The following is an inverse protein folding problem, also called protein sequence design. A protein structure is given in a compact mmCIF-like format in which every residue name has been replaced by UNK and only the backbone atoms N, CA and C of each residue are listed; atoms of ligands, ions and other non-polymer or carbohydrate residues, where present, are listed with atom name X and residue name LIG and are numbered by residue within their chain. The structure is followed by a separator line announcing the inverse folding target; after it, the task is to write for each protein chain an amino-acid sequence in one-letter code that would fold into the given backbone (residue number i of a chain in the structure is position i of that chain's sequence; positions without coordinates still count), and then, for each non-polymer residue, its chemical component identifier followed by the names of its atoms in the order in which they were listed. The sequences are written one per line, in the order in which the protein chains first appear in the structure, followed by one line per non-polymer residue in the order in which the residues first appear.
data_IF_107921693899
#
_entry.id   IF_107921693899
#
_cell.length_a   1.000
_cell.length_b   1.000
_cell.length_c   1.000
_cell.angle_alpha   90.00
_cell.angle_beta   90.00
_cell.angle_gamma   90.00
#
_symmetry.space_group_name_H-M   'P 1'
#
loop_
_entity.id
_entity.type
_entity.pdbx_description
1 polymer ?
#
# COMPACT_ATOMS: atom_id res chain seq x y z
N UNK A 1 21.53 2.34 -17.70
CA UNK A 1 21.21 1.60 -17.79
C UNK A 1 19.84 1.33 -16.79
N UNK A 2 20.26 0.88 -15.55
CA UNK A 2 19.17 0.61 -14.97
C UNK A 2 17.73 1.74 -14.33
N UNK A 3 18.55 2.99 -14.02
CA UNK A 3 17.71 4.17 -13.94
C UNK A 3 17.02 4.18 -15.07
N UNK A 4 17.67 3.92 -16.57
CA UNK A 4 16.44 4.55 -17.10
C UNK A 4 15.83 2.93 -17.66
N UNK A 5 15.89 2.06 -17.50
CA UNK A 5 14.79 1.23 -17.27
C UNK A 5 13.50 0.99 -16.45
N UNK A 6 14.22 1.70 -15.21
CA UNK A 6 13.25 1.88 -14.10
C UNK A 6 12.30 3.22 -14.79
N UNK A 7 12.27 4.19 -15.57
CA UNK A 7 11.90 5.24 -15.62
C UNK A 7 10.92 4.81 -17.15
N UNK A 8 11.36 3.85 -18.08
CA UNK A 8 10.34 3.45 -18.67
C UNK A 8 9.73 2.43 -18.28
N UNK A 9 9.46 1.62 -17.27
CA UNK A 9 8.60 0.95 -16.50
C UNK A 9 7.73 1.58 -15.87
N UNK A 10 8.11 2.64 -15.32
CA UNK A 10 7.39 3.56 -14.54
C UNK A 10 6.37 4.89 -15.41
N UNK A 11 6.72 4.69 -16.92
CA UNK A 11 6.13 5.35 -17.78
C UNK A 11 5.32 4.04 -18.26
N UNK A 12 5.73 3.46 -18.11
CA UNK A 12 4.48 2.02 -19.16
C UNK A 12 3.54 1.66 -18.18
N UNK A 13 4.17 1.55 -16.62
CA UNK A 13 3.04 0.92 -15.63
C UNK A 13 1.98 2.51 -15.68
N UNK A 14 2.27 3.65 -15.73
CA UNK A 14 1.44 4.87 -15.60
C UNK A 14 0.25 5.29 -16.39
N UNK A 15 0.68 4.75 -18.03
CA UNK A 15 0.19 4.49 -19.15
C UNK A 15 -0.83 4.26 -19.26
N UNK A 16 -0.41 2.68 -18.86
CA UNK A 16 -1.01 1.29 -18.47
C UNK A 16 -2.60 1.58 -17.76
N UNK A 17 -2.10 2.04 -16.41
CA UNK A 17 -2.98 2.24 -15.87
C UNK A 17 -4.71 3.45 -16.19
N UNK A 18 -3.64 4.69 -16.63
CA UNK A 18 -4.68 5.42 -17.51
C UNK A 18 -5.83 4.67 -18.26
N UNK A 19 -4.48 3.75 -19.26
CA UNK A 19 -5.55 3.00 -20.27
C UNK A 19 -6.84 1.93 -19.40
N UNK A 20 -6.52 1.41 -18.30
CA UNK A 20 -7.27 0.57 -17.50
C UNK A 20 -8.13 1.34 -17.24
N UNK A 21 -8.11 2.54 -16.90
CA UNK A 21 -9.19 3.42 -15.91
C UNK A 21 -9.82 4.44 -16.71
N UNK A 22 -9.41 3.99 -17.67
CA UNK A 22 -10.69 5.36 -18.38
C UNK A 22 -10.73 4.35 -20.05
N UNK A 23 -9.89 4.13 -20.35
CA UNK A 23 -10.27 3.08 -21.75
C UNK A 23 -11.38 3.10 -22.83
N UNK A 24 -12.07 2.16 -21.00
CA UNK A 24 -13.85 1.56 -21.41
C UNK A 24 -14.73 2.74 -22.08
N UNK A 25 -14.76 3.96 -21.56
CA UNK A 25 -15.40 5.07 -21.83
C UNK A 25 -16.46 4.81 -20.73
N UNK A 26 -16.69 4.28 -19.69
CA UNK A 26 -17.76 4.28 -18.83
C UNK A 26 -17.46 5.48 -17.94
N UNK A 27 -15.97 5.77 -17.70
CA UNK A 27 -15.60 6.57 -16.44
C UNK A 27 -15.77 7.84 -17.38
N UNK A 28 -16.25 7.92 -18.45
CA UNK A 28 -16.53 9.21 -19.43
C UNK A 28 -18.06 9.87 -19.34
N UNK A 29 -18.88 8.31 -19.24
CA UNK A 29 -20.03 8.26 -19.36
C UNK A 29 -20.79 8.39 -18.16
N UNK A 30 -19.90 8.14 -16.43
CA UNK A 30 -20.27 8.71 -15.50
C UNK A 30 -20.07 9.95 -15.73
N UNK A 31 -18.82 10.63 -15.71
CA UNK A 31 -18.76 12.16 -15.30
C UNK A 31 -19.55 13.24 -16.26
N UNK A 32 -20.12 12.53 -17.19
CA UNK A 32 -20.96 13.53 -18.56
C UNK A 32 -22.69 13.17 -17.06
N UNK A 33 -22.96 12.36 -16.87
CA UNK A 33 -24.19 11.91 -16.23
C UNK A 33 -24.09 13.27 -14.63
N UNK A 34 -23.26 12.89 -14.23
CA UNK A 34 -23.11 13.53 -12.97
C UNK A 34 -22.57 15.38 -13.58
N UNK A 35 -22.00 15.86 -14.35
CA UNK A 35 -21.88 17.32 -14.93
C UNK A 35 -23.41 17.19 -15.18
N UNK A 36 -24.16 16.36 -15.63
CA UNK A 36 -25.38 16.88 -16.19
C UNK A 36 -26.29 16.58 -14.97
N UNK A 37 -26.19 16.09 -13.48
CA UNK A 37 -26.88 15.87 -12.71
C UNK A 37 -26.74 17.17 -11.87
N UNK A 38 -25.40 17.87 -11.93
CA UNK A 38 -24.58 19.11 -11.28
C UNK A 38 -25.69 19.89 -12.21
N UNK A 39 -25.55 20.41 -13.23
CA UNK A 39 -25.96 21.58 -13.93
C UNK A 39 -27.88 21.45 -13.97
N UNK A 40 -28.48 20.50 -13.57
CA UNK A 40 -30.23 20.17 -13.22
C UNK A 40 -30.38 20.57 -11.80
N UNK A 41 -29.20 20.55 -10.87
CA UNK A 41 -29.53 20.76 -9.69
C UNK A 41 -29.17 22.53 -9.66
N UNK A 42 -28.01 23.17 -10.15
CA UNK A 42 -28.08 24.14 -10.13
C UNK A 42 -28.91 25.25 -11.37
N UNK A 43 -29.72 24.20 -12.11
CA UNK A 43 -30.93 25.20 -12.65
C UNK A 43 -32.10 25.27 -11.86
N UNK A 44 -32.43 24.12 -11.00
CA UNK A 44 -33.39 23.67 -10.12
C UNK A 44 -33.53 24.87 -9.04
N UNK A 45 -32.25 25.38 -8.37
CA UNK A 45 -32.09 27.03 -7.51
C UNK A 45 -32.40 27.82 -8.52
N UNK A 46 -32.18 28.23 -9.41
CA UNK A 46 -32.29 29.22 -9.79
C UNK A 46 -33.65 29.96 -10.23
N UNK A 47 -33.94 31.01 -9.88
CA UNK A 47 -35.02 31.52 -9.54
C UNK A 47 -35.84 31.81 -11.54
N UNK A 48 -34.98 32.17 -12.01
CA UNK A 48 -35.21 32.57 -13.53
C UNK A 48 -35.58 31.44 -14.35
N UNK A 49 -35.32 30.31 -14.15
CA UNK A 49 -35.65 28.86 -14.79
C UNK A 49 -37.06 28.83 -14.48
N UNK A 50 -37.67 29.16 -13.49
CA UNK A 50 -39.45 28.77 -13.57
C UNK A 50 -40.12 29.60 -14.88
N UNK A 51 -39.51 30.69 -15.38
CA UNK A 51 -40.05 31.40 -16.27
C UNK A 51 -39.91 31.00 -17.54
N UNK A 52 -39.35 29.50 -17.72
CA UNK A 52 -38.79 29.39 -19.18
C UNK A 52 -39.96 27.83 -19.38
N UNK A 53 -39.90 27.89 -20.60
CA UNK A 53 -40.96 26.62 -21.22
C UNK A 53 -40.36 25.18 -20.76
N UNK A 54 -40.53 24.54 -20.89
CA UNK A 54 -39.79 22.94 -20.56
C UNK A 54 -38.65 22.69 -21.79
N UNK A 55 -39.47 23.04 -23.20
CA UNK A 55 -38.23 23.00 -24.00
C UNK A 55 -36.95 23.59 -24.45
N UNK A 56 -37.10 25.01 -23.59
CA UNK A 56 -36.40 26.11 -23.44
C UNK A 56 -35.28 25.56 -21.66
N UNK A 57 -36.14 25.34 -21.03
CA UNK A 57 -35.16 24.23 -19.87
C UNK A 57 -34.41 22.97 -20.40
N UNK A 58 -34.59 22.64 -21.42
CA UNK A 58 -34.11 21.18 -22.06
C UNK A 58 -32.92 21.88 -22.83
N UNK A 59 -33.26 22.80 -23.58
CA UNK A 59 -31.74 23.32 -24.56
C UNK A 59 -31.06 24.15 -23.67
N UNK A 60 -31.20 24.52 -22.21
CA UNK A 60 -30.34 25.37 -21.58
C UNK A 60 -29.64 24.29 -20.89
N UNK A 61 -29.89 23.06 -20.86
CA UNK A 61 -29.32 22.17 -19.72
C UNK A 61 -28.10 21.34 -20.87
N UNK A 62 -28.30 21.10 -22.37
CA UNK A 62 -28.09 20.55 -23.43
C UNK A 62 -26.36 21.29 -22.98
N UNK A 63 -27.01 22.83 -23.45
CA UNK A 63 -25.98 23.97 -23.89
C UNK A 63 -24.93 23.79 -22.50
N UNK A 64 -25.40 23.92 -21.21
CA UNK A 64 -24.43 24.16 -20.05
C UNK A 64 -24.05 22.64 -19.97
N UNK A 65 -24.32 21.61 -20.34
CA UNK A 65 -24.07 20.53 -20.24
C UNK A 65 -22.48 20.46 -21.18
N UNK A 66 -23.37 20.40 -22.23
CA UNK A 66 -22.04 20.58 -23.32
C UNK A 66 -20.36 21.57 -23.10
N UNK A 67 -20.97 22.71 -22.77
CA UNK A 67 -19.94 23.51 -22.03
C UNK A 67 -18.96 23.21 -21.51
N UNK A 68 -19.73 22.53 -20.47
CA UNK A 68 -19.11 22.32 -19.20
C UNK A 68 -18.21 20.74 -19.70
N UNK A 69 -18.62 20.16 -20.56
CA UNK A 69 -17.95 18.67 -21.04
C UNK A 69 -16.90 19.06 -22.05
N UNK A 70 -16.10 20.34 -22.80
CA UNK A 70 -15.85 21.17 -23.35
C UNK A 70 -14.58 21.77 -22.73
N UNK A 71 -15.19 22.13 -21.39
CA UNK A 71 -14.31 22.74 -20.69
C UNK A 71 -13.54 22.14 -20.30
N UNK A 72 -13.90 20.60 -19.66
CA UNK A 72 -13.14 19.72 -18.79
C UNK A 72 -12.17 19.02 -20.16
N UNK A 73 -12.40 19.14 -21.36
CA UNK A 73 -12.19 18.38 -22.46
C UNK A 73 -12.31 17.03 -23.25
N UNK A 74 -13.40 16.80 -22.30
CA UNK A 74 -14.19 15.76 -22.25
C UNK A 74 -14.40 14.77 -23.58
N UNK A 75 -14.45 15.92 -24.54
CA UNK A 75 -14.94 15.77 -26.09
C UNK A 75 -13.93 15.41 -27.08
N UNK A 76 -12.81 15.63 -26.44
CA UNK A 76 -11.51 15.25 -27.06
C UNK A 76 -11.13 13.59 -26.68
N UNK A 77 -10.69 13.11 -27.97
CA UNK A 77 -10.74 11.62 -28.03
C UNK A 77 -9.52 11.41 -26.82
N UNK A 78 -10.23 10.03 -26.23
CA UNK A 78 -9.22 9.56 -25.40
C UNK A 78 -8.22 9.38 -25.57
N UNK A 79 -7.87 9.06 -26.43
CA UNK A 79 -6.64 8.56 -27.09
C UNK A 79 -5.43 9.71 -26.94
N UNK A 80 -5.88 10.99 -26.86
CA UNK A 80 -4.92 12.33 -26.78
C UNK A 80 -5.28 12.63 -25.56
N UNK A 81 -6.45 12.25 -24.88
CA UNK A 81 -6.27 12.93 -23.51
C UNK A 81 -5.53 11.96 -22.46
N UNK A 82 -5.53 10.80 -22.51
CA UNK A 82 -4.36 10.11 -22.24
C UNK A 82 -2.87 9.96 -22.21
N UNK A 83 -2.35 10.83 -23.16
CA UNK A 83 -0.76 11.00 -23.35
C UNK A 83 -0.75 12.68 -22.45
N UNK A 84 -2.15 13.62 -22.55
CA UNK A 84 -2.13 14.74 -21.65
C UNK A 84 -1.80 14.49 -19.79
N UNK A 85 -2.72 12.64 -19.61
CA UNK A 85 -2.99 12.81 -18.53
C UNK A 85 -1.72 12.24 -18.34
N UNK A 86 -0.86 11.25 -18.85
CA UNK A 86 0.48 10.51 -19.04
C UNK A 86 1.60 11.79 -18.64
N UNK A 87 1.65 12.89 -19.07
CA UNK A 87 2.19 14.13 -19.04
C UNK A 87 2.38 14.48 -17.94
N UNK A 88 1.02 14.66 -17.41
CA UNK A 88 0.61 15.22 -15.93
C UNK A 88 0.90 14.16 -15.03
N UNK A 89 1.43 12.78 -15.13
CA UNK A 89 1.32 12.17 -14.13
C UNK A 89 2.53 11.92 -13.89
N UNK A 90 3.62 12.04 -14.71
CA UNK A 90 4.90 11.90 -15.22
C UNK A 90 5.69 13.24 -14.30
N UNK A 91 4.80 14.21 -14.77
CA UNK A 91 5.35 15.84 -14.12
C UNK A 91 5.00 15.67 -12.73
N UNK A 92 4.09 15.10 -11.65
CA UNK A 92 3.62 14.90 -10.50
C UNK A 92 2.44 16.04 -10.98
N UNK A 93 2.11 16.71 -11.99
CA UNK A 93 0.95 17.57 -11.82
C UNK A 93 -0.37 16.87 -11.35
N UNK A 94 -0.60 16.12 -10.38
CA UNK A 94 -2.06 15.84 -9.70
C UNK A 94 -3.30 16.02 -10.32
N UNK A 95 -2.90 17.47 -10.48
CA UNK A 95 -4.34 18.16 -10.79
C UNK A 95 -5.41 18.11 -9.10
N UNK A 96 -6.45 18.39 -9.44
CA UNK A 96 -7.65 18.52 -8.40
C UNK A 96 -8.82 17.50 -8.20
N UNK A 97 -8.72 16.91 -7.11
CA UNK A 97 -10.11 16.00 -6.82
C UNK A 97 -11.51 16.87 -7.18
N UNK A 98 -11.98 15.52 -7.62
CA UNK A 98 -13.97 16.08 -8.38
C UNK A 98 -14.53 16.25 -6.83
N UNK A 99 -14.25 15.09 -6.20
CA UNK A 99 -15.36 15.01 -4.83
C UNK A 99 -14.40 14.90 -3.36
N UNK A 100 -13.53 14.64 -3.20
CA UNK A 100 -12.43 14.00 -2.20
C UNK A 100 -11.86 15.56 -1.76
N UNK A 101 -11.68 15.72 -0.41
CA UNK A 101 -11.04 16.90 0.18
C UNK A 101 -9.89 16.29 1.18
N UNK A 102 -8.95 16.91 0.87
CA UNK A 102 -7.64 16.69 2.16
C UNK A 102 -8.58 17.18 3.87
N UNK A 103 -7.75 16.51 4.78
CA UNK A 103 -8.29 17.32 5.94
C UNK A 103 -8.44 18.61 6.67
N UNK A 104 -7.14 19.38 5.66
CA UNK A 104 -7.44 20.95 5.14
C UNK A 104 -7.98 21.73 4.60
N UNK A 105 -9.04 20.67 3.86
CA UNK A 105 -10.11 21.29 2.86
C UNK A 105 -9.98 21.09 1.72
N UNK A 106 -8.57 21.01 1.24
CA UNK A 106 -7.91 21.24 -0.15
C UNK A 106 -8.34 20.46 -1.01
N UNK A 107 -8.69 20.80 -2.18
CA UNK A 107 -9.13 19.15 -3.07
C UNK A 107 -7.76 19.27 -4.18
N UNK A 108 -6.64 20.15 -4.03
CA UNK A 108 -5.60 19.67 -4.17
C UNK A 108 -4.74 18.08 -4.19
N UNK A 109 -4.92 17.41 -5.20
CA UNK A 109 -4.48 15.68 -4.89
C UNK A 109 -3.62 15.15 -4.52
N UNK A 110 -2.19 16.17 -4.53
CA UNK A 110 -1.19 16.08 -4.11
C UNK A 110 -1.04 16.59 -2.34
N UNK A 111 -2.01 17.39 -1.63
CA UNK A 111 -2.44 17.88 -0.50
C UNK A 111 -2.96 16.18 0.02
N UNK A 112 -3.79 15.61 -0.37
CA UNK A 112 -4.98 14.57 0.02
C UNK A 112 -3.73 13.38 0.31
N UNK A 113 -3.39 13.18 -0.96
CA UNK A 113 -2.37 11.88 -0.95
C UNK A 113 -1.49 11.86 -0.07
N UNK A 114 -0.98 13.50 0.39
CA UNK A 114 -0.07 13.75 1.23
C UNK A 114 -0.07 13.69 2.65
N UNK A 115 -1.80 13.67 3.36
CA UNK A 115 -2.06 13.75 4.47
C UNK A 115 -2.16 12.34 4.67
N UNK A 116 -2.58 11.46 3.54
CA UNK A 116 -2.95 9.88 3.92
C UNK A 116 -1.69 9.01 4.15
N UNK A 117 -0.26 9.35 3.49
CA UNK A 117 0.51 8.63 3.47
C UNK A 117 1.17 8.41 4.21
N UNK A 118 1.40 8.86 5.05
CA UNK A 118 1.84 8.67 6.69
C UNK A 118 1.02 8.09 7.66
N UNK A 119 0.00 8.14 7.84
CA UNK A 119 -1.12 6.97 8.04
C UNK A 119 -0.26 5.60 7.89
N UNK A 120 -0.66 5.38 6.36
CA UNK A 120 -0.58 4.34 5.56
C UNK A 120 0.60 3.72 6.05
N UNK A 121 2.36 4.14 6.01
CA UNK A 121 3.33 3.88 6.31
C UNK A 121 3.71 3.28 7.85
N UNK A 122 2.79 4.63 8.66
CA UNK A 122 2.63 3.80 10.19
C UNK A 122 2.37 2.84 10.25
N UNK A 123 1.14 2.60 9.88
CA UNK A 123 0.55 1.10 10.12
C UNK A 123 1.02 0.04 9.42
N UNK A 124 1.62 0.32 8.20
CA UNK A 124 2.06 -1.22 7.29
C UNK A 124 3.60 -1.10 8.49
N UNK A 125 4.44 0.07 7.93
CA UNK A 125 5.89 -0.11 8.57
C UNK A 125 5.91 -0.79 10.15
N UNK A 126 4.74 -0.50 10.71
CA UNK A 126 5.07 -1.15 12.09
C UNK A 126 4.57 -2.49 12.11
N UNK A 127 3.62 -3.04 11.38
CA UNK A 127 2.93 -4.07 11.28
C UNK A 127 3.75 -4.87 10.31
N UNK A 128 4.67 -4.86 9.61
CA UNK A 128 5.67 -5.59 8.40
C UNK A 128 6.96 -5.42 9.55
N UNK A 129 7.91 -4.58 10.04
CA UNK A 129 8.61 -4.51 10.78
C UNK A 129 8.36 -5.61 12.13
N UNK A 130 7.70 -5.53 12.77
CA UNK A 130 7.41 -6.41 13.74
C UNK A 130 6.97 -7.34 13.47
N UNK A 131 6.70 -7.97 12.25
CA UNK A 131 6.26 -9.41 11.92
C UNK A 131 7.43 -10.11 11.13
N UNK A 132 8.33 -9.51 10.31
CA UNK A 132 9.73 -9.66 9.90
C UNK A 132 10.72 -10.01 11.08
N UNK A 133 10.90 -8.78 12.12
CA UNK A 133 11.75 -9.30 13.16
C UNK A 133 11.36 -10.53 13.90
N UNK A 134 9.93 -10.81 14.63
CA UNK A 134 9.48 -11.55 15.28
C UNK A 134 9.49 -13.33 14.50
N UNK A 135 9.33 -13.35 12.96
CA UNK A 135 9.10 -14.02 12.38
C UNK A 135 11.07 -15.15 12.26
N UNK A 136 11.50 -13.61 12.31
CA UNK A 136 12.60 -13.76 11.74
C UNK A 136 13.78 -15.17 12.80
N UNK A 137 13.29 -14.24 14.06
CA UNK A 137 13.91 -14.66 15.52
C UNK A 137 13.76 -15.61 16.28
N UNK A 138 11.74 -16.22 16.05
CA UNK A 138 11.34 -17.30 16.45
C UNK A 138 11.96 -18.60 15.27
N UNK A 139 11.71 -18.17 14.22
CA UNK A 139 12.38 -19.20 13.18
C UNK A 139 13.82 -19.41 13.48
N UNK A 140 14.68 -18.77 13.40
CA UNK A 140 15.82 -19.18 13.94
C UNK A 140 16.40 -19.82 15.42
N UNK A 141 15.46 -19.58 16.54
CA UNK A 141 15.28 -20.09 17.70
C UNK A 141 14.95 -21.73 17.58
N UNK A 142 13.50 -21.85 16.87
CA UNK A 142 12.87 -23.08 16.30
C UNK A 142 13.97 -24.03 15.47
N UNK A 143 14.91 -23.69 14.64
CA UNK A 143 15.73 -23.76 13.98
C UNK A 143 16.51 -25.06 14.32
N UNK A 144 17.02 -24.47 15.55
CA UNK A 144 17.76 -25.28 16.65
C UNK A 144 16.67 -26.22 17.23
N UNK A 145 15.40 -26.25 17.20
CA UNK A 145 14.52 -27.15 18.45
C UNK A 145 13.57 -27.91 17.12
N UNK A 146 14.11 -28.40 16.32
CA UNK A 146 13.49 -29.36 15.31
C UNK A 146 12.38 -30.12 15.83
N UNK A 147 11.44 -30.51 15.73
CA UNK A 147 11.18 -31.56 16.02
C UNK A 147 10.14 -31.26 17.70
N UNK A 148 10.35 -30.25 18.42
CA UNK A 148 9.70 -29.40 19.37
C UNK A 148 8.46 -29.57 19.41
N UNK A 149 8.04 -29.29 20.92
CA UNK A 149 5.98 -28.91 20.58
C UNK A 149 5.78 -27.62 19.73
N UNK A 150 6.70 -26.83 19.98
CA UNK A 150 6.63 -24.89 19.88
C UNK A 150 6.42 -24.77 17.85
N UNK A 151 7.55 -26.33 17.68
CA UNK A 151 8.24 -26.36 16.17
C UNK A 151 6.46 -27.33 15.53
N UNK A 152 6.08 -28.03 16.19
CA UNK A 152 4.98 -28.91 15.87
C UNK A 152 3.89 -27.78 15.81
N UNK A 153 3.61 -26.99 16.75
CA UNK A 153 2.72 -25.89 16.80
C UNK A 153 2.39 -25.04 15.64
N UNK A 154 3.65 -24.20 15.23
CA UNK A 154 4.18 -23.17 14.18
C UNK A 154 3.17 -24.17 12.74
N UNK A 155 4.02 -25.27 12.68
CA UNK A 155 3.87 -26.05 11.35
C UNK A 155 1.96 -25.82 11.40
N UNK A 156 1.15 -26.39 12.21
CA UNK A 156 0.03 -27.13 12.20
C UNK A 156 -0.71 -25.48 12.05
N UNK A 157 -0.36 -24.21 12.57
CA UNK A 157 -0.81 -23.17 12.49
C UNK A 157 -0.40 -22.40 11.40
N UNK A 158 0.22 -22.78 10.80
CA UNK A 158 0.98 -22.18 9.46
C UNK A 158 -0.67 -21.89 7.94
N UNK A 159 -1.33 -23.04 8.08
CA UNK A 159 -2.68 -22.81 7.40
C UNK A 159 -3.54 -21.20 7.64
N UNK A 160 -3.21 -21.02 9.12
CA UNK A 160 -4.11 -19.98 9.57
C UNK A 160 -3.49 -18.38 8.78
N UNK A 161 -2.90 -18.46 8.29
CA UNK A 161 -2.57 -17.38 6.51
C UNK A 161 -3.35 -17.60 5.06
N UNK A 162 -4.18 -19.00 5.24
CA UNK A 162 -5.59 -18.76 4.87
C UNK A 162 -6.50 -17.47 4.34
N UNK A 163 -6.78 -16.95 5.80
CA UNK A 163 -7.52 -16.02 6.15
C UNK A 163 -7.20 -14.65 6.30
N UNK A 164 -7.39 -13.84 5.31
CA UNK A 164 -7.09 -12.43 5.36
C UNK A 164 -6.90 -11.38 6.30
N UNK A 165 -5.85 -10.50 6.40
CA UNK A 165 -5.64 -10.19 8.08
C UNK A 165 -7.14 -9.29 8.45
N UNK A 166 -8.24 -8.35 7.60
CA UNK A 166 -8.97 -7.95 8.15
C UNK A 166 -10.23 -9.44 8.64
N UNK A 167 -10.14 -10.40 8.12
CA UNK A 167 -10.94 -11.43 8.74
C UNK A 167 -11.01 -11.52 10.04
N UNK A 168 -9.57 -11.52 10.96
CA UNK A 168 -9.29 -11.54 11.95
C UNK A 168 -9.23 -9.69 12.42
N UNK A 169 -9.01 -9.04 11.57
CA UNK A 169 -9.53 -7.59 12.35
C UNK A 169 -10.85 -7.76 12.80
N UNK A 170 -11.89 -8.02 12.10
CA UNK A 170 -13.47 -8.06 12.54
C UNK A 170 -13.74 -8.58 13.91
N UNK A 171 -13.09 -9.67 13.91
CA UNK A 171 -12.81 -10.76 15.39
C UNK A 171 -12.52 -9.76 16.35
N UNK A 172 -11.34 -9.35 16.43
CA UNK A 172 -10.79 -8.48 17.13
C UNK A 172 -11.58 -7.19 17.85
N UNK A 173 -11.95 -6.40 16.90
CA UNK A 173 -13.31 -5.18 16.90
C UNK A 173 -13.98 -5.77 17.66
N UNK A 174 -14.69 -7.14 17.51
CA UNK A 174 -15.97 -7.90 18.30
C UNK A 174 -15.51 -8.18 19.45
N UNK A 175 -14.52 -8.81 19.96
CA UNK A 175 -13.55 -9.18 20.92
C UNK A 175 -13.44 -7.95 21.87
N UNK A 176 -12.60 -7.19 21.40
CA UNK A 176 -12.11 -5.84 22.19
C UNK A 176 -12.76 -4.62 22.23
N UNK A 177 -12.86 -4.36 21.20
CA UNK A 177 -14.27 -3.23 21.07
C UNK A 177 -15.32 -3.48 21.79
N UNK A 178 -16.09 -4.44 21.06
CA UNK A 178 -17.24 -4.68 21.48
C UNK A 178 -17.80 -5.49 23.05
N UNK A 179 -17.06 -6.65 23.23
CA UNK A 179 -17.44 -6.96 24.21
C UNK A 179 -16.88 -6.47 25.39
N UNK A 180 -15.49 -6.03 25.28
CA UNK A 180 -14.49 -5.77 26.72
C UNK A 180 -14.63 -4.32 26.89
N UNK A 181 -14.64 -3.68 25.61
CA UNK A 181 -14.36 -1.92 25.46
C UNK A 181 -13.13 -1.92 25.99
N UNK A 182 -12.18 -2.62 25.56
CA UNK A 182 -10.78 -2.37 25.63
C UNK A 182 -9.66 -1.18 24.95
N UNK A 183 -10.53 -1.63 24.09
CA UNK A 183 -9.76 -0.64 22.62
C UNK A 183 -10.70 -0.05 21.84
N UNK A 184 -10.30 0.60 21.06
CA UNK A 184 -11.18 1.48 19.90
C UNK A 184 -11.85 0.67 18.74
N UNK A 185 -12.86 1.25 18.47
CA UNK A 185 -13.31 0.40 16.98
C UNK A 185 -12.76 0.66 16.21
N UNK A 186 -12.28 1.90 15.70
CA UNK A 186 -11.50 2.04 14.84
C UNK A 186 -11.31 3.53 14.58
N UNK A 187 -10.35 3.72 13.38
CA UNK A 187 -9.88 5.68 13.58
C UNK A 187 -8.29 5.33 13.86
N UNK A 188 -8.01 6.58 13.85
CA UNK A 188 -6.17 6.57 14.61
C UNK A 188 -6.10 7.42 15.40
N UNK A 189 -6.86 7.89 16.41
CA UNK A 189 -6.85 8.61 17.46
C UNK A 189 -8.45 9.35 17.63
N UNK A 190 -8.26 9.39 19.06
CA UNK A 190 -8.59 9.74 19.82
C UNK A 190 -10.08 10.95 19.22
N UNK A 191 -11.41 11.13 19.47
CA UNK A 191 -12.29 12.20 19.80
C UNK A 191 -12.94 12.75 20.54
N UNK A 192 -12.38 13.99 21.05
CA UNK A 192 -11.58 14.81 20.24
C UNK A 192 -10.00 14.71 20.62
N UNK A 193 -9.44 15.08 19.72
CA UNK A 193 -7.35 14.50 19.14
C UNK A 193 -7.21 15.09 20.49
N UNK A 194 -6.22 14.56 21.33
CA UNK A 194 -5.09 15.18 22.27
C UNK A 194 -4.51 16.56 21.67
N UNK A 195 -4.57 17.26 22.34
CA UNK A 195 -3.90 18.57 21.99
C UNK A 195 -1.44 18.35 22.65
N UNK A 196 -1.37 17.75 23.59
CA UNK A 196 -0.71 17.25 23.97
C UNK A 196 0.46 15.76 23.14
N UNK A 197 1.64 16.16 22.59
CA UNK A 197 2.56 15.26 22.04
C UNK A 197 2.45 13.89 22.18
N UNK A 198 2.26 13.93 23.58
CA UNK A 198 2.38 12.58 24.41
C UNK A 198 1.54 11.95 24.34
N UNK A 199 0.10 12.31 25.23
CA UNK A 199 -1.12 11.84 25.08
C UNK A 199 -1.62 11.51 23.61
N UNK A 200 -1.40 12.59 22.26
CA UNK A 200 -1.53 12.17 20.89
C UNK A 200 -0.87 10.79 20.89
N UNK A 201 0.24 10.78 20.87
CA UNK A 201 1.04 9.63 20.40
C UNK A 201 0.51 8.12 21.09
N UNK A 202 0.52 8.42 22.72
CA UNK A 202 -0.60 6.96 22.93
C UNK A 202 -1.79 6.84 22.54
N UNK A 203 -2.94 7.60 21.89
CA UNK A 203 -4.04 7.71 21.59
C UNK A 203 -3.53 7.00 20.30
N UNK A 204 -2.65 7.17 19.14
CA UNK A 204 -2.13 6.04 18.25
C UNK A 204 -1.86 4.98 18.34
N UNK A 205 -0.99 5.09 19.09
CA UNK A 205 -0.89 3.97 19.50
C UNK A 205 -1.53 3.13 19.91
N UNK A 206 -2.57 3.03 20.91
CA UNK A 206 -4.05 2.36 21.21
C UNK A 206 -5.02 1.75 20.15
N UNK A 207 -4.97 2.71 19.05
CA UNK A 207 -5.68 3.03 17.87
C UNK A 207 -5.18 1.91 16.72
N UNK A 208 -3.83 1.72 17.13
CA UNK A 208 -3.07 0.91 16.16
C UNK A 208 -3.18 -0.54 16.33
N UNK A 209 -3.36 -0.56 18.08
CA UNK A 209 -3.21 -2.24 18.49
C UNK A 209 -3.67 -3.52 17.47
N UNK A 210 -5.54 -3.31 17.25
CA UNK A 210 -6.11 -4.10 16.85
C UNK A 210 -5.24 -4.42 15.34
N UNK A 211 -5.56 -3.11 14.51
CA UNK A 211 -4.93 -3.42 13.19
C UNK A 211 -3.74 -3.91 12.66
N UNK A 212 -2.77 -3.72 12.99
CA UNK A 212 -1.35 -4.33 13.52
C UNK A 212 -1.18 -6.05 14.48
N UNK A 213 -2.41 -5.84 14.71
CA UNK A 213 -2.43 -7.52 15.33
C UNK A 213 -3.11 -8.64 14.39
N UNK A 214 -4.08 -7.71 14.03
CA UNK A 214 -4.91 -8.62 12.65
C UNK A 214 -3.58 -9.13 11.82
N UNK A 215 -2.92 -7.58 11.10
CA UNK A 215 -2.06 -8.34 10.39
C UNK A 215 -0.64 -9.23 10.86
N UNK A 216 -0.88 -9.39 11.86
CA UNK A 216 0.41 -10.08 12.69
C UNK A 216 0.30 -11.50 12.98
N UNK A 217 -1.53 -11.63 13.38
CA UNK A 217 -1.70 -13.07 13.59
C UNK A 217 -2.00 -14.05 12.33
N UNK A 218 -2.41 -12.81 11.21
CA UNK A 218 -2.60 -14.06 10.04
C UNK A 218 -1.38 -14.03 9.18
N UNK A 219 -0.49 -13.26 9.89
CA UNK A 219 0.48 -13.79 8.64
C UNK A 219 2.17 -14.71 9.57
N UNK A 220 1.80 -14.58 10.83
CA UNK A 220 3.26 -14.65 11.53
C UNK A 220 3.30 -16.18 11.40
N UNK A 221 2.54 -17.34 11.58
CA UNK A 221 2.93 -18.83 11.66
C UNK A 221 3.44 -18.99 9.89
N UNK A 222 2.89 -18.57 9.32
CA UNK A 222 3.31 -19.07 7.93
C UNK A 222 4.81 -18.30 7.59
N UNK A 223 5.06 -17.18 7.90
CA UNK A 223 6.28 -16.12 8.13
C UNK A 223 7.41 -17.30 8.85
N UNK A 224 7.00 -17.02 9.66
CA UNK A 224 7.95 -18.41 11.06
C UNK A 224 8.56 -19.41 10.28
N UNK A 225 7.03 -20.23 9.68
CA UNK A 225 7.48 -21.58 9.07
C UNK A 225 8.75 -21.19 7.68
N UNK A 226 8.12 -20.17 6.99
CA UNK A 226 9.04 -20.60 5.76
C UNK A 226 10.85 -20.04 6.60
N UNK A 227 10.84 -19.10 7.03
CA UNK A 227 12.06 -19.05 7.69
C UNK A 227 13.07 -19.64 8.44
N UNK A 228 12.08 -20.81 8.98
CA UNK A 228 12.71 -21.68 9.67
C UNK A 228 12.94 -23.11 8.85
N UNK A 229 12.43 -23.08 7.58
CA UNK A 229 12.84 -23.92 6.85
C UNK A 229 14.47 -23.74 5.95
N UNK A 230 14.25 -22.14 5.78
CA UNK A 230 15.23 -21.54 5.16
C UNK A 230 16.52 -22.32 6.20
N UNK A 231 16.52 -21.76 7.20
CA UNK A 231 17.22 -22.07 8.46
C UNK A 231 17.89 -23.20 8.59
N UNK A 232 16.69 -24.48 8.35
CA UNK A 232 17.25 -25.85 8.86
C UNK A 232 18.00 -26.26 7.46
N UNK A 233 17.41 -25.40 5.96
CA UNK A 233 18.51 -25.58 4.64
C UNK A 233 19.63 -25.72 5.08
N UNK A 234 19.99 -24.44 5.46
CA UNK A 234 21.63 -24.23 6.04
C UNK A 234 22.23 -24.65 7.33
N UNK A 235 21.32 -25.05 8.22
CA UNK A 235 21.40 -25.97 9.24
C UNK A 235 22.17 -27.38 9.17
N UNK A 236 21.81 -28.03 8.29
CA UNK A 236 21.78 -29.17 7.20
C UNK A 236 23.22 -29.74 6.28
N UNK A 237 23.65 -28.24 6.34
CA UNK A 237 25.00 -28.16 5.55
C UNK A 237 26.33 -28.79 5.93
N UNK A 238 27.13 -29.42 4.62
CA UNK A 238 28.36 -30.21 5.60
C UNK A 238 29.05 -29.75 6.46
N UNK A 239 29.34 -28.05 6.27
CA UNK A 239 30.31 -27.26 6.67
C UNK A 239 29.69 -26.81 8.26
N UNK A 240 28.67 -26.97 8.64
CA UNK A 240 27.81 -26.65 10.25
C UNK A 240 28.38 -28.56 10.63
N UNK A 241 27.83 -29.73 9.95
CA UNK A 241 28.29 -30.76 10.57
C UNK A 241 29.81 -30.40 11.04
N UNK A 242 31.12 -30.23 9.99
CA UNK A 242 32.48 -29.86 10.31
C UNK A 242 32.59 -29.18 12.03
N UNK A 243 31.89 -28.28 11.64
CA UNK A 243 31.79 -26.83 13.00
C UNK A 243 31.47 -27.77 14.25
N UNK A 244 30.39 -28.31 14.49
CA UNK A 244 30.25 -29.83 15.25
C UNK A 244 31.35 -30.67 15.51
N UNK A 245 32.14 -31.35 14.71
CA UNK A 245 33.06 -32.36 14.84
C UNK A 245 34.08 -31.79 15.19
N UNK A 246 34.44 -29.85 15.10
CA UNK A 246 35.10 -29.29 15.49
C UNK A 246 35.39 -28.92 16.99
N UNK A 247 33.66 -29.40 17.91
CA UNK A 247 32.90 -28.97 19.04
C UNK A 247 32.99 -27.65 19.24
N UNK A 248 32.59 -26.63 18.38
CA UNK A 248 32.12 -25.09 18.76
C UNK A 248 30.86 -25.09 18.98
N UNK A 249 30.61 -24.42 19.73
CA UNK A 249 29.28 -24.56 20.71
C UNK A 249 27.71 -24.05 19.78
N UNK A 250 26.98 -24.18 20.02
CA UNK A 250 25.58 -24.10 19.10
C UNK A 250 25.77 -22.46 19.01
N UNK A 251 25.62 -21.94 19.76
CA UNK A 251 26.08 -20.26 19.71
C UNK A 251 26.35 -19.66 18.60
N UNK A 252 28.08 -20.51 18.54
CA UNK A 252 28.97 -20.21 17.57
C UNK A 252 28.47 -20.30 16.42
N UNK A 253 28.46 -21.91 16.23
CA UNK A 253 27.60 -22.15 15.00
C UNK A 253 26.37 -21.23 14.29
N UNK A 254 25.11 -20.96 15.03
CA UNK A 254 24.51 -20.14 14.42
C UNK A 254 24.65 -19.14 14.20
N UNK A 255 25.85 -18.06 14.87
CA UNK A 255 26.37 -17.39 14.43
C UNK A 255 27.00 -17.01 13.06
N UNK A 256 28.00 -17.98 12.98
CA UNK A 256 29.19 -17.85 12.12
C UNK A 256 28.63 -18.33 10.96
N UNK A 257 27.74 -19.76 10.81
CA UNK A 257 27.83 -21.19 10.24
C UNK A 257 26.64 -20.88 9.43
N UNK A 258 24.96 -20.58 10.35
CA UNK A 258 23.79 -20.32 9.78
C UNK A 258 23.54 -19.12 9.70
N UNK A 259 23.51 -18.25 10.45
CA UNK A 259 22.93 -16.75 10.08
C UNK A 259 24.03 -15.64 9.15
N UNK A 260 25.08 -15.84 9.44
CA UNK A 260 26.07 -15.07 8.34
C UNK A 260 26.18 -15.28 6.97
N UNK A 261 25.74 -16.63 6.50
CA UNK A 261 25.74 -17.40 5.18
C UNK A 261 24.14 -16.76 4.49
N UNK A 262 23.43 -16.73 5.65
CA UNK A 262 22.08 -16.53 5.65
C UNK A 262 22.03 -14.82 5.01
N UNK A 263 22.77 -14.13 5.47
CA UNK A 263 22.50 -12.71 5.63
C UNK A 263 22.19 -11.86 4.59
N UNK A 264 22.89 -12.34 3.32
CA UNK A 264 22.20 -11.44 1.64
C UNK A 264 20.92 -12.06 1.41
N UNK A 265 20.13 -12.88 1.72
CA UNK A 265 19.28 -13.20 1.90
C UNK A 265 17.94 -12.53 2.35
N UNK A 266 18.55 -12.51 4.02
CA UNK A 266 17.75 -11.88 5.30
C UNK A 266 17.34 -10.50 4.85
N UNK A 267 18.72 -9.48 4.34
CA UNK A 267 18.39 -8.50 3.63
C UNK A 267 17.66 -8.14 2.39
N UNK A 268 17.93 -9.15 1.59
CA UNK A 268 16.81 -9.04 0.27
C UNK A 268 15.54 -8.99 0.90
N UNK A 269 14.70 -10.09 1.36
CA UNK A 269 13.78 -10.12 2.17
C UNK A 269 12.98 -9.16 2.83
N UNK A 270 14.13 -8.45 3.38
CA UNK A 270 13.64 -7.10 4.37
C UNK A 270 13.66 -5.98 3.29
N UNK A 271 14.19 -5.80 2.16
CA UNK A 271 14.29 -4.59 1.33
C UNK A 271 13.36 -4.76 0.79
N UNK A 272 12.38 -6.10 -0.27
CA UNK A 272 11.36 -6.27 -0.48
C UNK A 272 10.36 -5.94 0.13
N UNK A 273 10.42 -6.45 1.28
CA UNK A 273 9.21 -6.01 2.57
C UNK A 273 9.02 -4.65 2.38
N UNK A 274 10.18 -4.00 2.36
CA UNK A 274 10.25 -2.36 2.51
C UNK A 274 9.33 -2.03 0.86
N UNK A 275 9.18 -2.41 -0.22
CA UNK A 275 8.15 -1.93 -1.46
C UNK A 275 6.71 -2.34 -0.81
N UNK A 276 6.42 -3.31 -0.71
CA UNK A 276 5.20 -3.33 0.11
C UNK A 276 4.53 -2.32 1.00
N UNK A 277 5.39 -1.84 2.08
CA UNK A 277 4.78 -0.84 2.76
C UNK A 277 3.95 0.69 1.86
N UNK A 278 3.95 0.89 0.58
CA UNK A 278 3.05 1.71 0.34
C UNK A 278 2.10 1.52 -0.60
N UNK A 279 1.87 0.45 -0.48
CA UNK A 279 0.55 0.04 -1.28
C UNK A 279 -0.28 0.37 -0.28
N UNK A 280 -0.28 0.34 0.63
CA UNK A 280 -1.63 -0.13 1.90
C UNK A 280 -2.36 -0.96 1.80
N UNK A 281 -3.70 -1.42 2.82
CA UNK A 281 -4.55 -2.22 2.74
C UNK A 281 -6.15 -2.00 2.79
N UNK A 282 -6.66 -1.89 1.09
CA UNK A 282 -7.75 -0.84 1.55
C UNK A 282 -8.52 -1.81 2.37
N UNK A 283 -8.89 -2.87 2.42
CA UNK A 283 -9.78 -3.92 2.95
C UNK A 283 -9.71 -3.73 4.53
N UNK A 284 -7.99 -3.34 4.59
CA UNK A 284 -7.98 -3.72 6.02
C UNK A 284 -8.30 -2.01 7.15
N UNK A 285 -7.47 -1.30 6.15
CA UNK A 285 -7.70 0.44 6.30
C UNK A 285 -9.18 0.46 6.47
N UNK A 286 -10.28 0.12 5.73
CA UNK A 286 -11.44 0.02 5.91
C UNK A 286 -12.60 -0.14 6.94
N UNK A 287 -11.99 -1.51 7.43
CA UNK A 287 -12.43 -2.22 8.16
C UNK A 287 -11.90 -1.29 9.80
N UNK A 288 -11.15 -1.02 9.57
CA UNK A 288 -10.59 -0.42 10.99
C UNK A 288 -10.67 1.46 11.13
N UNK A 289 -11.04 1.81 9.74
CA UNK A 289 -11.55 3.16 9.45
C UNK A 289 -10.21 3.72 9.49
N UNK A 290 -9.28 3.16 9.14
CA UNK A 290 -7.86 4.08 9.24
C UNK A 290 -7.72 5.08 8.39
N UNK A 291 -7.16 6.46 8.15
CA UNK A 291 -6.85 7.28 7.28
C UNK A 291 -5.99 7.07 6.55
N UNK A 292 -5.44 5.84 5.72
CA UNK A 292 -4.65 5.82 4.80
C UNK A 292 -4.81 5.64 3.37
N UNK A 293 -3.96 5.59 2.96
CA UNK A 293 -4.26 5.50 1.41
C UNK A 293 -5.09 4.04 1.01
N UNK A 294 -4.69 2.98 1.09
CA UNK A 294 -5.81 2.28 0.93
C UNK A 294 -7.54 2.50 0.88
N UNK A 295 -7.80 3.61 2.62
CA UNK A 295 -8.86 3.61 2.52
C UNK A 295 -9.51 4.85 1.41
N UNK A 296 -8.34 5.91 1.23
CA UNK A 296 -9.10 6.28 0.35
C UNK A 296 -8.94 6.22 -1.16
N UNK A 297 -8.16 4.94 -1.46
CA UNK A 297 -8.21 4.82 -2.91
C UNK A 297 -9.72 3.67 -2.68
N UNK A 298 -10.31 3.58 -1.69
CA UNK A 298 -11.74 2.67 -1.63
C UNK A 298 -12.29 3.97 -1.50
N UNK A 299 -12.73 5.05 -1.41
CA UNK A 299 -13.25 5.78 -1.32
C UNK A 299 -13.25 6.64 -2.95
N UNK A 300 -12.44 6.58 -3.33
CA UNK A 300 -12.00 7.61 -4.59
C UNK A 300 -12.77 6.42 -5.57
N UNK A 301 -12.64 5.51 -5.33
CA UNK A 301 -13.46 4.34 -6.53
C UNK A 301 -14.65 4.50 -6.00
N UNK A 302 -15.61 4.50 -4.96
CA UNK A 302 -16.60 4.61 -4.78
C UNK A 302 -17.23 5.81 -5.61
N UNK A 303 -16.66 6.79 -5.20
CA UNK A 303 -16.88 8.24 -5.79
C UNK A 303 -16.72 8.58 -7.10
N UNK A 304 -15.94 7.28 -7.82
CA UNK A 304 -15.01 7.59 -9.41
C UNK A 304 -14.71 9.07 -9.46
N UNK A 305 -13.85 9.39 -8.73
CA UNK A 305 -12.82 10.30 -8.20
C UNK A 305 -11.92 9.64 -9.42
N UNK A 306 -11.51 10.18 -10.43
CA UNK A 306 -10.79 9.46 -11.42
C UNK A 306 -9.09 10.46 -11.29
N UNK A 307 -9.21 11.89 -10.84
CA UNK A 307 -7.91 12.13 -10.41
C UNK A 307 -7.38 11.64 -9.65
N UNK A 308 -7.68 11.33 -8.41
CA UNK A 308 -7.26 10.70 -7.25
C UNK A 308 -6.95 9.26 -7.33
N UNK A 309 -7.23 8.25 -8.15
CA UNK A 309 -7.07 6.81 -8.60
C UNK A 309 -5.71 6.97 -9.40
N UNK A 310 -5.89 7.78 -10.36
CA UNK A 310 -4.61 7.73 -11.53
C UNK A 310 -4.01 8.00 -10.42
N UNK A 311 -3.34 9.46 -9.85
CA UNK A 311 -2.54 10.09 -9.00
C UNK A 311 -1.99 9.03 -8.15
N UNK A 312 -2.98 8.53 -7.02
CA UNK A 312 -2.27 7.31 -6.13
C UNK A 312 -1.72 5.84 -6.87
N UNK A 313 -1.61 5.79 -8.01
CA UNK A 313 -0.85 4.58 -9.14
C UNK A 313 0.26 5.18 -9.27
N UNK A 314 0.59 6.54 -9.72
CA UNK A 314 1.32 7.25 -9.92
C UNK A 314 2.68 7.40 -8.87
N UNK A 315 2.31 7.79 -7.56
CA UNK A 315 2.48 7.55 -6.56
C UNK A 315 3.37 6.82 -6.17
N UNK A 316 2.48 5.31 -6.13
CA UNK A 316 2.99 4.10 -6.10
C UNK A 316 4.05 3.62 -7.19
N UNK A 317 3.74 4.06 -8.34
CA UNK A 317 5.03 3.99 -9.20
C UNK A 317 6.52 4.47 -9.12
N UNK A 318 6.11 5.71 -8.48
CA UNK A 318 7.57 6.79 -8.34
C UNK A 318 7.73 5.71 -6.90
N UNK A 319 7.61 5.62 -5.89
CA UNK A 319 7.81 5.21 -4.62
C UNK A 319 8.55 4.00 -5.08
N UNK A 320 7.90 3.04 -5.71
CA UNK A 320 8.16 1.68 -6.09
C UNK A 320 9.51 1.89 -6.77
N UNK A 321 9.66 2.56 -7.81
CA UNK A 321 11.36 2.69 -8.32
C UNK A 321 12.17 3.21 -7.30
N UNK A 322 12.23 4.53 -6.78
CA UNK A 322 13.01 4.77 -5.89
C UNK A 322 13.28 3.80 -4.89
N UNK A 323 12.50 2.90 -4.44
CA UNK A 323 12.92 2.34 -3.59
C UNK A 323 13.62 0.98 -4.35
N UNK A 324 13.32 0.78 -5.43
CA UNK A 324 13.89 -0.48 -5.97
C UNK A 324 15.33 0.01 -6.50
N UNK A 325 15.42 1.22 -7.13
CA UNK A 325 17.06 2.10 -7.61
C UNK A 325 17.80 1.98 -5.94
N UNK A 326 17.08 2.41 -4.67
CA UNK A 326 17.80 2.39 -3.46
C UNK A 326 18.10 1.37 -3.05
N UNK A 327 17.75 0.02 -3.05
CA UNK A 327 17.65 -1.19 -3.11
C UNK A 327 19.06 -1.88 -4.11
N UNK A 328 19.20 -1.59 -5.24
CA UNK A 328 20.50 -1.91 -5.64
C UNK A 328 21.36 -1.27 -5.45
N UNK A 329 21.63 0.04 -4.96
CA UNK A 329 22.58 0.53 -4.15
C UNK A 329 22.84 -0.13 -2.86
N UNK A 330 21.91 -0.23 -1.73
CA UNK A 330 21.82 -1.33 -0.80
C UNK A 330 22.41 -2.69 -1.35
N UNK A 331 22.56 -3.37 -2.58
CA UNK A 331 23.28 -4.80 -2.64
C UNK A 331 24.27 -4.38 -3.07
N UNK A 332 24.49 -3.05 -4.06
CA UNK A 332 26.06 -2.93 -4.30
C UNK A 332 26.90 -2.70 -3.11
N UNK A 333 26.22 -2.60 -1.65
CA UNK A 333 27.16 -2.15 -0.38
C UNK A 333 27.90 -3.34 -0.06
N UNK A 334 26.31 -4.12 0.09
CA UNK A 334 26.38 -5.25 1.48
C UNK A 334 26.72 -6.95 0.79
N UNK A 335 26.88 -7.05 -1.05
CA UNK A 335 27.57 -7.56 -1.59
C UNK A 335 28.31 -7.42 -2.63
N UNK A 336 29.49 -6.64 -2.72
CA UNK A 336 30.27 -6.75 -3.68
C UNK A 336 30.89 -7.80 -4.42
N UNK A 337 30.41 -9.08 -4.74
CA UNK A 337 30.21 -9.97 -5.41
C UNK A 337 29.33 -9.28 -6.94
N UNK A 338 28.24 -8.90 -6.52
CA UNK A 338 27.28 -8.02 -7.65
C UNK A 338 27.78 -7.18 -8.30
N UNK A 339 28.18 -7.50 -9.30
CA UNK A 339 29.00 -6.18 -10.53
C UNK A 339 28.04 -5.65 -10.89
N UNK A 340 27.49 -4.40 -10.79
CA UNK A 340 26.33 -4.05 -11.31
C UNK A 340 27.06 -3.38 -12.89
N UNK A 341 26.30 -4.18 -13.32
CA UNK A 341 25.96 -4.38 -14.67
C UNK A 341 27.39 -4.15 -15.48
N UNK A 342 28.60 -5.41 -15.60
CA UNK A 342 29.50 -5.50 -16.70
C UNK A 342 29.39 -6.96 -17.31
N UNK A 343 28.78 -6.19 -18.36
CA UNK A 343 29.13 -7.70 -19.63
C UNK A 343 30.43 -8.08 -19.39
N UNK A 344 30.33 -9.35 -18.97
CA UNK A 344 31.82 -10.13 -19.22
C UNK A 344 31.86 -10.49 -20.76
N UNK A 345 32.61 -9.89 -21.49
CA UNK A 345 33.13 -10.89 -22.81
C UNK A 345 33.46 -12.34 -22.54
N UNK A 346 33.10 -13.51 -22.47
CA UNK A 346 33.31 -14.56 -22.69
C UNK A 346 34.27 -14.87 -24.14
N UNK A 347 35.51 -14.25 -24.24
CA UNK A 347 36.15 -15.02 -25.25
C UNK A 347 36.36 -16.24 -25.17
#
# INVERSE_FOLDING_TARGET
VRGLTLLVTVVIAVYLTILIANGGGYVDQMRIGQIREQVILQMGSDPEMALLTVQQRKQLEEERVRVRVEQLGLDRPFMIRSFEYLWNGLTLNLGSAEYLLSDSGSRQVRNILGERLPSTLLLMGTSQLLLFFCALFVALFLSRRYGSFLDKLVIALAPNSAAPAWFYGLFLILIFAALLGWLPYGGMIDAPPPQEPLPRALSIAKHMILPVLSMFIANIFASIYSWRTFFLIYSSEDYVEMAKAKGLSDRQIERRYVLRPTLPTIITSFSLMIITLWVGAIVLETVFAWPGIGRLTQQAINLYDTPVIVANTVIYAYLLAVTLFLLDIIYSIVDPRVKLGGGGNRS
#
